data_IF_718760340211
#
_entry.id   IF_718760340211
#
_cell.length_a   1.000
_cell.length_b   1.000
_cell.length_c   1.000
_cell.angle_alpha   90.00
_cell.angle_beta   90.00
_cell.angle_gamma   90.00
#
_symmetry.space_group_name_H-M   'P 1'
#
loop_
_entity.id
_entity.type
_entity.pdbx_description
1 polymer ?
#
# COMPACT_ATOMS: atom_id res chain seq x y z
N UNK A 1 11.30 -2.84 -14.74
CA UNK A 1 11.36 -2.95 -13.16
C UNK A 1 13.05 -2.47 -12.41
N UNK A 2 13.91 -2.66 -13.28
CA UNK A 2 14.91 -2.35 -12.86
C UNK A 2 15.26 -0.41 -12.93
N UNK A 3 14.29 -0.06 -13.66
CA UNK A 3 14.56 1.64 -13.93
C UNK A 3 13.93 2.34 -12.68
N UNK A 4 13.15 1.63 -11.42
CA UNK A 4 12.58 2.34 -10.42
C UNK A 4 12.94 1.18 -9.58
N UNK A 5 13.02 2.16 -7.91
CA UNK A 5 13.07 1.39 -6.84
C UNK A 5 11.97 1.28 -6.75
N UNK A 6 11.64 -0.05 -6.06
CA UNK A 6 9.95 -0.62 -5.81
C UNK A 6 9.67 -0.40 -4.20
N UNK A 7 8.50 -0.11 -3.79
CA UNK A 7 8.05 0.24 -2.65
C UNK A 7 7.24 -0.78 -1.83
N UNK A 8 7.74 -1.73 -1.04
CA UNK A 8 7.05 -2.45 -0.56
C UNK A 8 6.79 -4.02 -1.47
N UNK A 9 5.81 -5.05 -0.99
CA UNK A 9 5.35 -5.96 -1.86
C UNK A 9 4.56 -5.61 -3.37
N UNK A 10 5.61 -5.75 -4.23
CA UNK A 10 4.90 -5.59 -5.41
C UNK A 10 4.79 -6.49 -6.40
N UNK A 11 4.01 -6.46 -7.26
CA UNK A 11 3.88 -7.43 -8.45
C UNK A 11 4.07 -7.06 -10.02
N UNK A 12 5.30 -7.74 -10.66
CA UNK A 12 4.55 -7.04 -12.17
C UNK A 12 4.46 -8.37 -12.79
N UNK A 13 3.06 -8.01 -13.48
CA UNK A 13 2.66 -8.70 -14.46
C UNK A 13 2.55 -8.27 -16.18
N UNK A 14 2.48 -9.01 -16.96
CA UNK A 14 3.43 -8.21 -18.11
C UNK A 14 3.73 -7.25 -18.14
N UNK A 15 3.29 -5.76 -18.77
CA UNK A 15 3.83 -4.59 -18.61
C UNK A 15 3.29 -4.03 -17.54
N UNK A 16 2.56 -4.47 -16.21
CA UNK A 16 1.83 -4.08 -15.52
C UNK A 16 2.26 -3.76 -13.85
N UNK A 17 2.89 -2.74 -13.17
CA UNK A 17 3.31 -3.13 -11.52
C UNK A 17 2.04 -2.88 -10.68
N UNK A 18 1.45 -3.89 -10.11
CA UNK A 18 0.45 -4.23 -9.21
C UNK A 18 1.09 -3.89 -7.85
N UNK A 19 -0.10 -3.03 -7.12
CA UNK A 19 0.26 -2.30 -5.92
C UNK A 19 -0.96 -2.83 -4.94
N UNK A 20 -1.12 -3.99 -3.79
CA UNK A 20 -2.21 -4.53 -2.80
C UNK A 20 -1.78 -4.14 -1.77
N UNK A 21 -0.62 -4.19 -1.11
CA UNK A 21 -0.66 -4.06 0.43
C UNK A 21 -0.59 -1.77 0.38
N UNK A 22 -0.62 -1.36 2.27
CA UNK A 22 -0.37 -0.11 1.54
C UNK A 22 0.83 0.13 1.96
N UNK A 23 1.14 1.57 1.06
CA UNK A 23 2.76 1.95 1.51
C UNK A 23 3.62 1.33 -0.16
N UNK A 24 2.47 0.36 -0.54
CA UNK A 24 3.52 0.01 -1.83
C UNK A 24 3.32 1.10 -3.37
N UNK A 25 4.76 1.04 -3.84
CA UNK A 25 4.86 2.48 -5.13
C UNK A 25 6.27 1.83 -5.90
N UNK A 26 6.98 2.89 -6.26
CA UNK A 26 7.65 3.36 -6.79
C UNK A 26 8.35 4.84 -6.51
N UNK A 27 9.90 4.82 -6.49
CA UNK A 27 10.66 5.83 -6.24
C UNK A 27 11.94 5.66 -7.03
N UNK A 28 11.95 6.75 -7.74
CA UNK A 28 12.72 7.37 -8.90
C UNK A 28 13.19 8.80 -8.84
N UNK A 29 13.93 9.21 -9.56
CA UNK A 29 14.84 10.13 -10.18
C UNK A 29 14.43 10.44 -11.60
N UNK A 30 13.05 11.66 -11.85
CA UNK A 30 13.46 11.82 -13.20
C UNK A 30 14.08 13.18 -13.68
N UNK A 31 14.28 13.00 -14.90
CA UNK A 31 15.48 13.91 -15.51
C UNK A 31 14.64 14.26 -17.19
N UNK A 32 13.92 15.65 -17.38
CA UNK A 32 12.57 16.02 -18.25
C UNK A 32 11.75 16.63 -18.21
N UNK A 33 11.30 17.62 -19.08
CA UNK A 33 10.17 18.13 -18.94
C UNK A 33 8.84 17.91 -18.74
N UNK A 34 8.32 16.66 -19.14
CA UNK A 34 7.09 15.95 -18.60
C UNK A 34 7.18 14.63 -18.22
N UNK A 35 6.60 14.64 -17.40
CA UNK A 35 5.90 12.92 -17.02
C UNK A 35 4.77 12.59 -16.81
N UNK A 36 4.21 11.69 -17.25
CA UNK A 36 2.87 11.29 -17.06
C UNK A 36 2.50 9.62 -16.57
N UNK A 37 1.78 9.67 -15.64
CA UNK A 37 1.63 7.93 -14.99
C UNK A 37 0.38 7.62 -15.78
N UNK A 38 0.40 6.54 -16.05
CA UNK A 38 -0.85 5.41 -15.86
C UNK A 38 -1.38 4.73 -15.60
N UNK A 39 -2.45 4.76 -14.67
CA UNK A 39 -3.32 3.91 -14.03
C UNK A 39 -3.88 2.68 -14.35
N UNK A 40 -4.70 1.58 -13.80
CA UNK A 40 -5.39 0.89 -14.23
C UNK A 40 -5.94 0.57 -13.00
N UNK A 41 -7.35 0.94 -12.18
CA UNK A 41 -7.72 0.49 -11.53
C UNK A 41 -8.55 -1.20 -11.27
N UNK A 42 -8.72 -1.74 -9.89
CA UNK A 42 -9.62 -3.17 -10.02
C UNK A 42 -11.02 -2.99 -10.26
N UNK A 43 -11.68 -3.84 -10.11
CA UNK A 43 -13.18 -3.96 -9.79
C UNK A 43 -13.67 -2.52 -8.98
N UNK A 44 -12.99 -2.31 -8.15
CA UNK A 44 -13.73 -1.31 -6.67
C UNK A 44 -13.45 0.54 -7.50
N UNK A 45 -12.73 0.46 -8.45
CA UNK A 45 -12.30 2.12 -9.21
C UNK A 45 -13.58 2.35 -10.25
N UNK A 46 -14.13 3.70 -9.42
CA UNK A 46 -15.06 4.56 -9.23
C UNK A 46 -16.43 4.04 -8.23
N UNK A 47 -16.23 3.17 -7.49
CA UNK A 47 -17.35 2.23 -6.81
C UNK A 47 -18.13 3.66 -5.38
N UNK A 48 -17.00 4.65 -5.11
CA UNK A 48 -17.04 5.87 -4.38
C UNK A 48 -16.74 4.89 -2.96
N UNK A 49 -16.78 3.88 -2.21
CA UNK A 49 -16.37 3.47 -1.14
C UNK A 49 -15.70 2.46 -0.43
N UNK A 50 -14.70 1.94 -1.53
CA UNK A 50 -14.02 1.15 -1.49
C UNK A 50 -12.32 1.32 -2.66
N UNK A 51 -12.53 2.30 -3.09
CA UNK A 51 -11.61 2.47 -4.01
C UNK A 51 -9.95 2.74 -3.80
N UNK A 52 -9.16 2.38 -4.72
CA UNK A 52 -7.69 2.69 -4.53
C UNK A 52 -7.05 4.06 -4.16
N UNK A 53 -6.54 4.84 -2.53
CA UNK A 53 -5.86 6.01 -2.41
C UNK A 53 -4.48 5.80 -3.28
N UNK A 54 -4.10 7.26 -3.52
CA UNK A 54 -2.58 7.05 -4.40
C UNK A 54 -2.39 8.39 -3.61
N UNK A 55 -1.19 8.50 -3.67
CA UNK A 55 -0.39 9.91 -3.13
C UNK A 55 1.10 9.87 -4.49
N UNK A 56 1.71 10.65 -4.96
CA UNK A 56 2.26 11.40 -5.76
C UNK A 56 3.46 12.17 -5.02
N UNK A 57 4.25 11.82 -4.78
CA UNK A 57 5.28 13.03 -3.88
C UNK A 57 6.19 13.22 -4.69
N UNK A 58 6.33 14.58 -5.45
CA UNK A 58 8.06 15.80 -5.95
C UNK A 58 8.87 15.99 -4.94
N UNK A 59 10.08 15.70 -5.04
CA UNK A 59 10.90 16.39 -4.37
C UNK A 59 10.59 16.17 -3.07
N UNK A 60 10.24 15.17 -2.37
CA UNK A 60 9.62 15.07 -0.85
C UNK A 60 8.39 15.83 -0.77
N UNK A 61 8.05 16.60 -1.41
CA UNK A 61 6.23 17.15 -1.44
C UNK A 61 4.87 16.28 -1.84
N UNK A 62 4.22 16.37 -1.10
CA UNK A 62 2.98 15.32 -1.49
C UNK A 62 2.46 16.67 -2.37
N UNK A 63 2.59 16.12 -3.65
CA UNK A 63 1.86 17.15 -4.92
C UNK A 63 0.70 16.99 -5.47
N UNK A 64 0.63 15.06 -5.20
CA UNK A 64 -1.32 15.17 -5.39
C UNK A 64 -1.52 13.93 -4.91
N UNK A 65 -2.53 14.01 -4.38
CA UNK A 65 -3.20 13.24 -3.34
C UNK A 65 -5.00 13.03 -4.13
N UNK A 66 -5.16 11.71 -4.57
CA UNK A 66 -6.22 10.99 -5.74
C UNK A 66 -7.15 9.32 -5.30
N UNK A 67 -8.30 9.45 -5.59
CA UNK A 67 -9.08 8.39 -5.40
C UNK A 67 -9.03 7.46 -6.79
N UNK A 68 -8.98 6.62 -6.99
CA UNK A 68 -9.10 5.80 -8.46
C UNK A 68 -10.49 5.58 -8.96
N UNK A 69 -11.00 6.60 -9.01
CA UNK A 69 -13.01 7.21 -9.52
C UNK A 69 -13.24 6.53 -10.38
N UNK A 70 -12.26 6.44 -11.85
CA UNK A 70 -11.89 5.25 -12.93
C UNK A 70 -11.39 4.43 -12.85
N UNK A 71 -11.58 3.10 -13.83
CA UNK A 71 -10.68 2.11 -14.11
C UNK A 71 -9.46 2.57 -14.73
N UNK A 72 -9.33 3.45 -15.75
CA UNK A 72 -7.95 3.99 -16.59
C UNK A 72 -7.84 5.42 -15.74
N UNK A 73 -6.48 5.53 -15.10
CA UNK A 73 -6.25 7.37 -14.95
C UNK A 73 -5.17 7.40 -15.55
N UNK A 74 -4.84 8.73 -16.27
CA UNK A 74 -3.66 9.41 -16.57
C UNK A 74 -3.78 10.55 -16.24
N UNK A 75 -2.27 10.97 -15.30
CA UNK A 75 -1.83 11.79 -14.35
C UNK A 75 -0.81 12.40 -14.74
N UNK A 76 -0.28 13.65 -14.98
CA UNK A 76 0.70 14.51 -15.24
C UNK A 76 1.42 14.75 -13.94
N UNK A 77 2.59 13.57 -13.54
CA UNK A 77 3.33 13.56 -12.20
C UNK A 77 4.39 15.30 -12.01
N UNK A 78 4.67 15.16 -13.26
CA UNK A 78 5.35 16.06 -13.48
C UNK A 78 5.59 16.95 -14.51
N UNK A 79 5.47 18.60 -14.51
CA UNK A 79 5.91 19.97 -15.76
C UNK A 79 6.59 20.83 -15.43
N UNK A 80 7.67 21.30 -16.28
CA UNK A 80 8.37 22.21 -16.51
C UNK A 80 8.94 22.86 -17.62
N UNK A 81 9.25 24.32 -17.41
CA UNK A 81 9.46 24.55 -19.41
C UNK A 81 10.61 24.17 -19.72
N UNK A 82 11.73 23.60 -18.96
CA UNK A 82 12.89 22.73 -19.83
C UNK A 82 12.94 21.79 -18.52
N UNK A 83 13.96 21.14 -19.56
CA UNK A 83 14.74 19.99 -18.60
C UNK A 83 15.04 20.21 -17.51
N UNK A 84 14.18 19.17 -16.14
CA UNK A 84 14.91 19.37 -14.71
C UNK A 84 14.93 17.93 -14.18
N UNK A 85 15.57 17.90 -12.95
CA UNK A 85 15.32 16.67 -12.43
C UNK A 85 14.61 17.00 -11.14
N UNK A 86 13.92 15.78 -11.02
CA UNK A 86 12.97 15.70 -10.04
C UNK A 86 12.95 14.43 -9.36
N UNK A 87 13.23 14.15 -7.94
CA UNK A 87 12.38 12.77 -7.32
C UNK A 87 11.09 12.72 -6.96
N UNK A 88 10.51 11.57 -8.34
CA UNK A 88 9.37 11.46 -7.62
C UNK A 88 9.09 9.92 -6.75
N UNK A 89 8.34 9.95 -5.94
CA UNK A 89 7.76 8.90 -5.21
C UNK A 89 6.13 8.76 -5.62
N UNK A 90 5.50 7.46 -6.14
CA UNK A 90 4.37 6.92 -6.42
C UNK A 90 4.17 6.34 -4.92
N UNK A 91 3.26 6.03 -3.88
CA UNK A 91 2.05 5.29 -3.07
C UNK A 91 0.85 5.15 -3.00
N UNK A 92 1.02 3.85 -3.19
CA UNK A 92 -0.96 3.38 -2.57
C UNK A 92 -0.96 3.57 -0.82
N UNK A 93 -1.99 4.71 -0.50
CA UNK A 93 -2.05 4.85 0.51
C UNK A 93 -2.97 4.12 1.65
N UNK A 94 -4.41 3.67 0.82
CA UNK A 94 -5.29 2.81 1.18
C UNK A 94 -4.68 1.19 1.26
N UNK A 95 -5.13 0.27 1.99
CA UNK A 95 -4.90 -0.96 2.21
C UNK A 95 -5.33 -2.28 1.01
N UNK A 96 -5.29 -3.42 1.12
CA UNK A 96 -5.01 -4.22 0.21
C UNK A 96 -6.04 -4.63 0.59
N UNK A 97 -7.05 -4.87 1.32
CA UNK A 97 -8.57 -6.14 1.77
C UNK A 97 -9.64 -4.99 0.31
N UNK A 98 -9.64 -3.48 0.23
CA UNK A 98 -10.46 -3.29 0.13
C UNK A 98 -10.27 -2.85 -1.87
N UNK A 99 -8.98 -3.05 -2.49
CA UNK A 99 -8.82 -2.46 -3.77
C UNK A 99 -7.09 -2.45 -3.79
N UNK A 100 -6.97 -2.77 -5.38
CA UNK A 100 -5.69 -2.54 -5.85
C UNK A 100 -5.57 -1.44 -7.02
N UNK A 101 -4.02 -1.40 -7.57
CA UNK A 101 -3.74 -0.58 -8.34
C UNK A 101 -2.53 -1.14 -9.38
N UNK A 102 -3.13 -0.68 -10.90
CA UNK A 102 -1.59 -1.24 -11.56
C UNK A 102 -1.14 -0.01 -11.90
N UNK A 103 0.26 0.31 -11.94
CA UNK A 103 0.97 1.43 -12.65
C UNK A 103 1.10 0.54 -14.16
N UNK A 104 0.68 0.96 -15.27
CA UNK A 104 0.85 0.34 -16.86
C UNK A 104 1.88 1.25 -16.77
N UNK A 105 1.50 2.79 -17.09
CA UNK A 105 3.08 3.19 -17.86
C UNK A 105 3.70 4.07 -17.02
N UNK A 106 5.09 4.65 -17.63
CA UNK A 106 5.52 6.14 -16.90
C UNK A 106 5.96 6.70 -18.48
N UNK A 107 5.02 7.52 -18.95
CA UNK A 107 5.37 8.68 -20.57
C UNK A 107 6.45 9.73 -19.72
N UNK A 108 7.67 9.61 -20.66
CA UNK A 108 8.26 9.91 -19.99
C UNK A 108 8.66 11.35 -21.05
N UNK A 109 8.09 11.49 -22.41
CA UNK A 109 8.03 12.49 -22.71
C UNK A 109 9.84 12.71 -23.59
N UNK A 110 10.39 12.17 -24.26
CA UNK A 110 11.99 11.95 -24.26
C UNK A 110 12.98 12.43 -22.79
N UNK A 111 12.61 12.22 -21.62
CA UNK A 111 13.21 12.47 -20.68
C UNK A 111 13.90 10.64 -20.32
N UNK A 112 14.30 10.51 -19.14
CA UNK A 112 15.07 9.48 -18.50
C UNK A 112 14.58 9.53 -16.98
N UNK A 113 14.27 8.19 -16.92
CA UNK A 113 14.51 7.41 -15.08
C UNK A 113 15.30 6.87 -14.48
N UNK A 114 15.95 6.69 -13.53
CA UNK A 114 16.93 6.08 -12.43
C UNK A 114 16.19 6.00 -11.07
N UNK A 115 16.35 4.55 -10.59
CA UNK A 115 16.12 4.23 -9.36
C UNK A 115 16.77 5.08 -8.50
N UNK A 116 15.81 5.50 -7.63
CA UNK A 116 16.30 6.28 -6.18
C UNK A 116 17.28 4.70 -5.55
N UNK A 117 18.21 5.05 -4.44
CA UNK A 117 18.93 4.33 -3.66
C UNK A 117 18.27 3.23 -2.88
N UNK A 118 18.63 2.51 -2.54
CA UNK A 118 18.27 1.61 -1.62
C UNK A 118 18.76 2.22 0.02
N UNK A 119 18.38 2.00 0.70
CA UNK A 119 18.59 2.60 2.18
C UNK A 119 19.47 1.86 3.14
N UNK A 120 19.96 1.68 3.75
CA UNK A 120 21.08 1.14 4.74
C UNK A 120 20.29 0.05 5.38
N UNK A 121 18.59 0.42 5.95
CA UNK A 121 18.18 -0.30 6.93
C UNK A 121 16.47 -0.11 6.48
N UNK A 122 16.41 -1.50 6.54
CA UNK A 122 15.41 -2.26 5.91
C UNK A 122 14.36 -2.50 6.78
N UNK A 123 12.64 -1.92 6.83
CA UNK A 123 12.04 -2.60 8.39
C UNK A 123 10.99 -3.39 7.55
N UNK A 124 10.28 -4.77 8.15
CA UNK A 124 9.15 -4.93 7.90
C UNK A 124 8.29 -4.59 9.01
N UNK A 125 7.21 -4.47 8.77
CA UNK A 125 5.93 -3.60 9.78
C UNK A 125 4.76 -4.89 9.36
N UNK A 126 4.11 -5.74 10.49
CA UNK A 126 3.30 -6.76 10.48
C UNK A 126 2.33 -6.15 11.33
N UNK A 127 0.92 -6.05 10.36
CA UNK A 127 -0.34 -5.03 11.29
C UNK A 127 -1.48 -5.57 10.88
N UNK A 128 -2.79 -4.24 11.48
CA UNK A 128 -3.71 -4.67 10.99
C UNK A 128 -4.39 -3.14 11.17
N UNK A 129 -5.31 -2.66 11.00
CA UNK A 129 -5.73 -1.42 10.60
C UNK A 129 -5.12 -0.24 10.98
N UNK A 130 -3.85 -0.27 12.43
CA UNK A 130 -3.22 0.73 12.90
C UNK A 130 -2.36 1.20 12.23
N UNK A 131 -1.69 -0.24 11.40
CA UNK A 131 -0.65 -0.10 10.51
C UNK A 131 -1.13 0.52 9.57
N UNK A 132 -2.64 -0.13 8.52
CA UNK A 132 -3.23 0.44 7.36
C UNK A 132 -3.23 2.41 7.83
N UNK A 133 -3.58 2.75 9.11
CA UNK A 133 -3.90 3.79 9.11
C UNK A 133 -5.48 4.20 8.41
N UNK A 134 -5.79 3.49 8.76
CA UNK A 134 -7.10 2.87 8.78
C UNK A 134 -8.25 4.46 9.46
N UNK A 135 -8.88 5.28 9.06
CA UNK A 135 -9.51 6.34 9.38
C UNK A 135 -8.93 7.29 9.87
N UNK A 136 -7.36 7.59 9.64
CA UNK A 136 -6.13 8.41 10.07
C UNK A 136 -7.12 9.83 9.74
N UNK A 137 -7.69 10.29 8.56
CA UNK A 137 -8.04 11.68 8.06
C UNK A 137 -9.43 11.91 8.75
N UNK A 138 -10.35 11.15 9.51
CA UNK A 138 -11.43 11.41 9.41
C UNK A 138 -11.53 11.87 11.12
N UNK A 139 -12.19 12.70 11.44
CA UNK A 139 -12.43 13.74 13.22
C UNK A 139 -13.70 12.93 14.01
N UNK A 140 -14.61 12.47 12.81
CA UNK A 140 -15.26 11.79 13.34
C UNK A 140 -15.64 10.10 13.53
N UNK A 141 -15.74 9.47 15.06
CA UNK A 141 -15.59 8.23 14.74
C UNK A 141 -17.12 7.53 14.50
N UNK A 142 -18.27 8.02 14.08
CA UNK A 142 -19.62 7.61 14.02
C UNK A 142 -19.64 7.38 12.44
N UNK A 143 -18.52 7.78 11.13
CA UNK A 143 -18.51 7.80 10.10
C UNK A 143 -18.33 6.23 9.80
N UNK A 144 -19.01 5.72 8.65
CA UNK A 144 -18.39 4.73 8.27
C UNK A 144 -17.32 4.39 7.34
N UNK A 145 -16.39 3.91 7.61
CA UNK A 145 -15.05 3.91 7.18
C UNK A 145 -14.84 3.80 5.50
N UNK A 146 -14.49 4.42 5.19
CA UNK A 146 -13.79 4.87 3.65
C UNK A 146 -12.77 4.46 3.53
N UNK A 147 -11.85 4.34 2.53
CA UNK A 147 -10.77 4.09 1.42
C UNK A 147 -10.08 5.79 1.39
N UNK A 148 -10.79 6.85 1.73
CA UNK A 148 -10.25 8.40 1.26
C UNK A 148 -10.13 8.99 2.34
N UNK A 149 -10.45 8.40 3.53
CA UNK A 149 -9.77 8.70 5.03
C UNK A 149 -8.66 7.44 5.60
N UNK A 150 -8.29 6.80 4.40
CA UNK A 150 -7.06 5.86 5.20
C UNK A 150 -5.56 6.43 4.34
N UNK A 151 -4.33 6.95 5.26
CA UNK A 151 -3.66 6.84 5.01
C UNK A 151 -2.56 6.38 5.53
N UNK A 152 -1.49 5.02 5.49
CA UNK A 152 -0.73 4.29 5.85
C UNK A 152 0.51 5.70 6.08
N UNK A 153 0.92 6.49 5.20
CA UNK A 153 1.81 7.31 5.13
C UNK A 153 2.07 8.31 6.60
N UNK A 154 0.80 8.57 7.43
CA UNK A 154 -0.16 9.07 8.64
C UNK A 154 0.33 8.23 9.77
N UNK A 155 0.72 6.72 9.92
CA UNK A 155 0.76 5.92 10.65
C UNK A 155 2.23 5.61 10.96
N UNK A 156 2.06 5.25 12.45
CA UNK A 156 3.14 4.94 13.15
C UNK A 156 4.29 3.96 12.23
N UNK A 157 3.55 2.90 11.64
CA UNK A 157 5.11 2.33 10.63
C UNK A 157 5.53 2.86 9.98
N UNK A 158 4.99 3.58 8.76
CA UNK A 158 5.64 4.77 7.96
C UNK A 158 6.51 5.73 8.55
N UNK A 159 5.83 6.57 9.70
CA UNK A 159 6.45 7.40 10.24
C UNK A 159 7.97 6.82 10.68
N UNK A 160 7.86 5.84 11.28
CA UNK A 160 8.88 5.49 11.93
C UNK A 160 10.01 4.94 11.06
N UNK A 161 9.73 4.42 9.58
CA UNK A 161 10.60 3.79 8.93
C UNK A 161 11.11 5.47 8.25
N UNK A 162 10.54 6.50 8.39
CA UNK A 162 10.93 7.64 8.17
C UNK A 162 12.44 8.21 8.77
N UNK A 163 11.47 8.32 10.35
CA UNK A 163 12.25 8.73 10.63
C UNK A 163 13.86 8.06 10.90
N UNK A 164 13.91 7.11 11.15
CA UNK A 164 14.85 5.97 11.15
C UNK A 164 15.93 5.88 9.70
N UNK A 165 15.29 6.45 8.78
CA UNK A 165 15.88 6.17 7.14
C UNK A 165 15.89 5.26 6.66
N UNK A 166 14.69 4.40 6.98
CA UNK A 166 14.27 2.78 6.54
C UNK A 166 13.88 2.68 4.88
N UNK A 167 14.37 1.63 4.31
CA UNK A 167 13.25 1.76 3.54
C UNK A 167 12.00 0.47 4.49
N UNK A 168 11.42 0.38 4.04
CA UNK A 168 9.95 -0.59 4.74
C UNK A 168 8.97 -1.34 3.38
N UNK A 169 8.62 -2.21 4.26
CA UNK A 169 7.51 -3.08 3.78
C UNK A 169 6.28 -3.41 4.93
N UNK A 170 5.26 -2.89 4.51
CA UNK A 170 3.77 -3.20 5.26
C UNK A 170 3.13 -4.10 5.04
N UNK A 171 3.08 -5.02 5.84
CA UNK A 171 2.02 -5.98 5.61
C UNK A 171 0.57 -6.10 6.31
N UNK A 172 -0.08 -5.38 6.46
CA UNK A 172 -0.91 -5.47 6.98
C UNK A 172 -2.53 -5.39 6.50
N UNK A 173 -3.55 -5.95 7.62
CA UNK A 173 -4.65 -5.91 7.06
C UNK A 173 -5.95 -5.51 7.55
N UNK A 174 -6.68 -4.51 7.30
CA UNK A 174 -7.55 -4.27 8.70
C UNK A 174 -8.33 -4.96 9.16
N UNK A 175 -8.94 -5.48 10.50
CA UNK A 175 -9.51 -6.36 11.14
C UNK A 175 -9.14 -8.30 11.77
N UNK A 176 -7.48 -7.93 10.71
CA UNK A 176 -6.98 -9.15 11.07
C UNK A 176 -6.19 -9.13 12.10
N UNK A 177 -6.18 -10.78 13.17
CA UNK A 177 -5.76 -10.71 13.79
C UNK A 177 -4.54 -12.16 14.28
N UNK A 178 -3.72 -12.86 14.98
CA UNK A 178 -2.97 -13.77 14.78
C UNK A 178 -4.28 -15.20 14.65
N UNK A 179 -4.30 -15.09 15.81
CA UNK A 179 -5.46 -16.49 16.24
C UNK A 179 -6.85 -16.06 15.60
N UNK A 180 -7.54 -14.95 15.63
CA UNK A 180 -8.85 -14.21 15.24
C UNK A 180 -8.87 -12.47 14.98
N UNK A 181 -9.50 -12.67 13.51
CA UNK A 181 -9.86 -11.36 13.32
C UNK A 181 -10.52 -10.58 14.22
N UNK A 182 -11.37 -9.77 14.19
CA UNK A 182 -12.16 -8.97 14.37
C UNK A 182 -13.90 -9.98 14.51
N UNK A 183 -14.23 -9.66 15.96
CA UNK A 183 -15.31 -10.06 16.52
C UNK A 183 -16.50 -9.69 17.13
N UNK A 184 -17.71 -8.99 16.81
CA UNK A 184 -18.05 -8.70 17.62
C UNK A 184 -19.29 -9.45 18.53
N UNK A 185 -18.70 -11.10 18.38
CA UNK A 185 -19.62 -12.17 19.22
C UNK A 185 -18.03 -12.91 19.76
N UNK A 186 -17.77 -12.40 20.52
CA UNK A 186 -16.69 -12.76 21.77
C UNK A 186 -16.42 -14.76 22.03
N UNK A 187 -17.91 -14.84 21.55
CA UNK A 187 -18.02 -16.69 21.42
C UNK A 187 -17.47 -17.11 20.30
N UNK A 188 -17.56 -16.71 19.19
CA UNK A 188 -17.61 -17.12 17.85
C UNK A 188 -15.76 -16.42 17.56
N UNK A 189 -14.72 -17.50 17.12
CA UNK A 189 -13.61 -17.42 16.57
C UNK A 189 -13.64 -16.61 14.95
N UNK A 190 -13.21 -15.95 14.62
CA UNK A 190 -13.01 -15.28 13.14
C UNK A 190 -11.55 -15.73 12.56
N UNK A 191 -11.48 -16.84 12.65
CA UNK A 191 -10.26 -17.77 12.13
C UNK A 191 -9.98 -17.38 10.49
N UNK A 192 -10.79 -17.02 9.88
CA UNK A 192 -10.51 -17.22 8.07
C UNK A 192 -9.77 -15.46 8.25
N UNK A 193 -9.88 -14.39 8.98
CA UNK A 193 -9.42 -13.15 9.42
C UNK A 193 -8.17 -13.21 10.21
N UNK A 194 -7.10 -14.11 9.64
CA UNK A 194 -5.75 -13.97 10.24
C UNK A 194 -5.06 -13.63 9.18
N UNK A 195 -3.86 -13.25 9.95
CA UNK A 195 -2.47 -12.65 9.24
C UNK A 195 -1.66 -13.88 8.63
N UNK A 196 -1.10 -14.77 9.82
CA UNK A 196 -0.58 -15.88 9.15
C UNK A 196 -0.44 -16.33 7.86
N UNK A 197 -1.94 -16.71 7.63
CA UNK A 197 -1.84 -17.13 6.10
C UNK A 197 -1.17 -16.41 4.69
N UNK A 198 -1.33 -15.06 4.56
CA UNK A 198 -0.77 -14.45 4.15
C UNK A 198 0.23 -13.73 4.21
N UNK A 199 1.24 -13.96 4.85
CA UNK A 199 2.75 -13.16 4.99
C UNK A 199 3.25 -13.74 4.05
N UNK A 200 3.24 -15.23 3.62
CA UNK A 200 3.93 -15.56 2.51
C UNK A 200 3.41 -15.34 1.20
N UNK A 201 2.12 -14.25 1.13
CA UNK A 201 2.29 -13.72 -0.03
C UNK A 201 1.93 -12.64 -0.66
N UNK A 202 2.32 -12.50 -1.70
CA UNK A 202 2.04 -11.16 -2.54
C UNK A 202 1.24 -9.86 -1.59
N UNK A 203 0.13 -10.25 -1.34
CA UNK A 203 -0.44 -9.72 -0.77
C UNK A 203 -2.37 -10.41 -0.52
N UNK A 204 -3.43 -9.50 0.12
CA UNK A 204 -4.81 -10.23 0.23
C UNK A 204 -5.70 -8.93 -0.33
N UNK A 205 -6.80 -8.98 -1.30
CA UNK A 205 -7.77 -8.40 -1.62
C UNK A 205 -8.93 -9.26 -2.03
N UNK A 206 -10.04 -8.20 -1.61
CA UNK A 206 -11.14 -9.40 -2.04
C UNK A 206 -11.77 -9.23 -2.93
N UNK A 207 -10.65 -8.14 -3.63
CA UNK A 207 -11.03 -8.61 -5.56
C UNK A 207 -9.48 -8.86 -5.96
N UNK A 208 -9.78 -8.85 -7.01
CA UNK A 208 -8.43 -9.10 -8.05
C UNK A 208 -7.84 -8.02 -8.57
N UNK A 209 -6.22 -8.09 -8.99
CA UNK A 209 -5.96 -7.13 -9.98
C UNK A 209 -6.87 -7.32 -11.39
N UNK A 210 -6.37 -6.22 -11.63
CA UNK A 210 -7.03 -5.71 -13.32
C UNK A 210 -6.95 -7.12 -14.29
N UNK A 211 -5.94 -7.07 -14.01
CA UNK A 211 -5.79 -9.11 -14.93
C UNK A 211 -6.35 -10.27 -14.37
N UNK A 212 -7.09 -10.20 -13.80
CA UNK A 212 -7.81 -11.26 -13.08
C UNK A 212 -6.94 -12.38 -11.52
N UNK A 213 -5.91 -12.06 -11.67
CA UNK A 213 -4.97 -12.80 -10.73
C UNK A 213 -5.47 -12.33 -9.45
N UNK A 214 -5.52 -13.10 -7.98
CA UNK A 214 -5.47 -12.47 -6.95
C UNK A 214 -4.12 -12.25 -6.38
N UNK A 215 -4.19 -11.13 -5.47
CA UNK A 215 -2.54 -11.37 -4.70
C UNK A 215 -2.58 -12.22 -3.64
N UNK A 216 -3.36 -13.20 -3.07
CA UNK A 216 -3.08 -14.24 -1.96
C UNK A 216 -2.53 -15.36 -3.13
N UNK A 217 -3.42 -15.87 -4.06
CA UNK A 217 -2.63 -17.10 -5.00
C UNK A 217 -1.11 -17.12 -5.08
N UNK A 218 -0.56 -15.63 -5.45
CA UNK A 218 0.82 -15.07 -5.72
C UNK A 218 1.98 -15.26 -4.18
N UNK A 219 3.10 -16.36 -4.49
CA UNK A 219 4.05 -16.76 -3.06
C UNK A 219 4.70 -15.06 -3.63
N UNK A 220 5.19 -14.52 -2.17
CA UNK A 220 5.96 -13.86 -2.19
C UNK A 220 7.44 -14.27 -2.21
N UNK A 221 8.16 -13.81 -2.64
CA UNK A 221 9.31 -14.05 -2.90
C UNK A 221 10.19 -12.98 -2.10
N UNK A 222 10.71 -13.53 -0.92
CA UNK A 222 11.51 -13.28 0.31
C UNK A 222 12.94 -12.23 0.00
N UNK A 223 13.59 -12.89 -1.36
CA UNK A 223 14.79 -12.65 -1.61
C UNK A 223 14.60 -11.13 -1.99
N UNK A 224 13.40 -10.72 -2.62
CA UNK A 224 13.39 -8.86 -2.49
C UNK A 224 13.31 -8.36 -1.72
N UNK A 225 13.27 -8.91 -0.56
CA UNK A 225 13.15 -7.64 0.56
C UNK A 225 13.33 -8.65 1.76
N UNK A 226 14.39 -8.23 2.02
CA UNK A 226 15.27 -8.73 3.33
C UNK A 226 15.20 -7.61 4.65
N UNK A 227 14.26 -7.78 5.50
CA UNK A 227 14.36 -6.80 6.72
C UNK A 227 15.40 -7.58 7.72
N UNK A 228 16.25 -5.91 8.39
CA UNK A 228 17.15 -5.82 9.05
C UNK A 228 16.13 -6.12 10.46
N UNK A 229 14.87 -5.05 10.52
CA UNK A 229 14.16 -5.73 11.58
C UNK A 229 12.83 -5.72 11.39
N UNK A 230 11.76 -7.22 12.41
CA UNK A 230 10.18 -7.47 11.83
C UNK A 230 9.65 -6.22 13.14
N UNK A 231 8.72 -5.65 12.95
CA UNK A 231 7.94 -4.99 14.06
C UNK A 231 6.49 -5.76 13.87
N UNK A 232 6.50 -6.61 14.98
CA UNK A 232 4.84 -6.59 14.93
C UNK A 232 3.76 -5.99 15.88
N UNK A 233 2.84 -5.54 15.70
CA UNK A 233 1.88 -4.73 16.00
C UNK A 233 0.44 -5.74 15.49
N UNK A 234 -0.10 -6.49 16.33
CA UNK A 234 -0.92 -7.03 16.15
C UNK A 234 -1.64 -7.76 17.71
N UNK A 235 -3.16 -8.36 17.59
CA UNK A 235 -3.43 -8.44 19.33
C UNK A 235 -4.67 -7.80 19.26
N UNK A 236 -4.96 -6.28 18.89
CA UNK A 236 -6.05 -5.99 19.08
C UNK A 236 -7.59 -6.49 18.69
N UNK A 237 -7.62 -7.03 17.44
CA UNK A 237 -8.54 -7.90 16.73
C UNK A 237 -8.76 -9.44 17.42
N UNK A 238 -7.46 -9.89 18.14
CA UNK A 238 -7.69 -10.93 18.81
C UNK A 238 -8.40 -10.43 20.16
N UNK A 239 -8.34 -9.64 20.37
CA UNK A 239 -8.66 -9.45 22.21
C UNK A 239 -10.38 -9.14 21.92
N UNK A 240 -10.93 -8.68 21.05
CA UNK A 240 -12.21 -8.95 20.74
C UNK A 240 -12.67 -10.24 20.92
N UNK A 241 -12.33 -11.39 20.55
CA UNK A 241 -12.57 -12.54 20.84
C UNK A 241 -11.95 -12.80 21.61
N UNK A 242 -11.31 -12.38 22.79
CA UNK A 242 -10.44 -12.93 23.86
C UNK A 242 -11.48 -12.27 25.15
N UNK A 243 -12.00 -11.40 25.21
CA UNK A 243 -12.95 -10.26 25.75
C UNK A 243 -13.87 -11.22 26.33
N UNK A 244 -14.19 -12.22 26.23
CA UNK A 244 -15.23 -13.24 27.50
C UNK A 244 -14.21 -13.57 28.65
N UNK A 245 -14.84 -13.21 29.98
CA UNK A 245 -13.82 -13.79 30.74
C UNK A 245 -13.53 -14.95 30.74
N UNK A 246 -13.87 -16.15 30.61
CA UNK A 246 -13.50 -17.39 30.53
C UNK A 246 -12.34 -17.68 29.72
N UNK A 247 -11.52 -16.62 28.75
CA UNK A 247 -10.78 -16.84 27.67
C UNK A 247 -9.56 -15.94 28.12
N UNK A 248 -9.31 -15.43 29.17
CA UNK A 248 -8.48 -14.36 29.34
C UNK A 248 -7.41 -15.43 29.89
#
# INVERSE_FOLDING_TARGET
SSNVKLLGRTYLSGDTLYLAFSGTGAEFTYTGSKLELQLEGDAKAGSSDGEARIAVYVNGERTQDFMMDEKEKNIVLFEAEKEESAEIKIVKLSECAMSNVGIKNLELNGGSIKPAENKDRRIEFIGDSITCGYGVDDEDPSHSFNTKTEDCTKAYAYKTAQKLNADYSLVSISGYGIISGYTADPEKISANQTIPPYYEKLGFCYSTYANGEKPSDIAWDFSKFKPDCIVINLGTNDASYCNSTEKK
#
